data_IF_260368897595
#
_entry.id   IF_260368897595
#
_cell.length_a   1.000
_cell.length_b   1.000
_cell.length_c   1.000
_cell.angle_alpha   90.00
_cell.angle_beta   90.00
_cell.angle_gamma   90.00
#
_symmetry.space_group_name_H-M   'P 1'
#
loop_
_entity.id
_entity.type
_entity.pdbx_description
1 polymer ?
#
# COMPACT_ATOMS: atom_id res chain seq x y z
N UNK A 1 8.10 -25.15 -10.95
CA UNK A 1 7.01 -24.92 -11.87
C UNK A 1 7.04 -23.52 -11.63
N UNK A 2 6.85 -22.97 -10.35
CA UNK A 2 6.62 -21.55 -10.06
C UNK A 2 8.02 -20.49 -10.59
N UNK A 3 8.93 -20.83 -9.78
CA UNK A 3 10.40 -20.63 -10.52
C UNK A 3 10.84 -20.47 -11.51
N UNK A 4 10.52 -21.35 -12.88
CA UNK A 4 10.88 -21.28 -14.33
C UNK A 4 9.80 -20.10 -14.64
N UNK A 5 8.51 -20.26 -14.19
CA UNK A 5 7.55 -19.18 -15.04
C UNK A 5 8.33 -17.58 -14.47
N UNK A 6 8.34 -17.65 -13.56
CA UNK A 6 8.73 -16.38 -12.84
C UNK A 6 10.15 -15.88 -13.27
N UNK A 7 10.75 -16.79 -13.53
CA UNK A 7 12.05 -16.67 -14.24
C UNK A 7 12.01 -16.02 -15.46
N UNK A 8 10.93 -17.12 -15.98
CA UNK A 8 10.53 -16.54 -17.83
C UNK A 8 9.48 -14.86 -17.95
N UNK A 9 9.43 -14.95 -16.64
CA UNK A 9 8.34 -13.40 -17.16
C UNK A 9 9.39 -12.24 -17.64
N UNK A 10 8.81 -11.55 -18.77
CA UNK A 10 9.85 -11.14 -19.13
C UNK A 10 9.61 -8.93 -18.43
N UNK A 11 8.77 -8.96 -17.56
CA UNK A 11 8.77 -7.51 -17.20
C UNK A 11 9.08 -7.46 -15.96
N UNK A 12 9.46 -6.34 -15.64
CA UNK A 12 10.12 -5.74 -14.18
C UNK A 12 9.13 -4.93 -13.02
N UNK A 13 9.69 -4.35 -12.32
CA UNK A 13 8.48 -3.56 -11.81
C UNK A 13 7.72 -4.00 -11.00
N UNK A 14 6.55 -2.76 -10.73
CA UNK A 14 5.40 -3.65 -10.25
C UNK A 14 4.75 -4.46 -10.56
N UNK A 15 4.39 -5.11 -11.73
CA UNK A 15 3.84 -6.14 -12.81
C UNK A 15 4.66 -7.62 -12.19
N UNK A 16 5.70 -7.55 -12.43
CA UNK A 16 6.58 -8.46 -11.49
C UNK A 16 6.48 -8.75 -10.26
N UNK A 17 6.40 -7.50 -9.60
CA UNK A 17 5.99 -7.53 -8.01
C UNK A 17 4.65 -7.91 -7.64
N UNK A 18 3.79 -7.78 -8.68
CA UNK A 18 2.25 -8.13 -7.79
C UNK A 18 2.48 -9.68 -8.32
N UNK A 19 2.74 -9.70 -9.48
CA UNK A 19 3.38 -11.35 -10.05
C UNK A 19 3.17 -12.16 -8.91
N UNK A 20 4.96 -11.94 -8.48
CA UNK A 20 5.31 -12.57 -6.95
C UNK A 20 5.06 -12.51 -5.97
N UNK A 21 4.10 -11.75 -5.20
CA UNK A 21 2.74 -11.50 -4.37
C UNK A 21 2.04 -12.99 -4.43
N UNK A 22 1.50 -12.84 -5.43
CA UNK A 22 0.55 -14.03 -6.34
C UNK A 22 0.58 -15.29 -6.30
N UNK A 23 2.11 -15.22 -6.83
CA UNK A 23 2.79 -16.71 -6.62
C UNK A 23 3.39 -16.92 -5.31
N UNK A 24 3.61 -16.55 -4.36
CA UNK A 24 4.01 -16.39 -3.15
C UNK A 24 3.02 -16.83 -2.50
N UNK A 25 1.83 -16.26 -2.53
CA UNK A 25 0.47 -16.84 -1.68
C UNK A 25 0.48 -18.58 -1.74
N UNK A 26 0.54 -19.02 -3.21
CA UNK A 26 0.73 -20.06 -3.73
C UNK A 26 1.82 -20.87 -3.16
N UNK A 27 3.05 -20.60 -2.99
CA UNK A 27 4.44 -21.36 -2.55
C UNK A 27 3.89 -21.56 -0.84
N UNK A 28 3.36 -20.18 -0.40
CA UNK A 28 3.32 -20.43 1.18
C UNK A 28 2.10 -21.70 1.27
N UNK A 29 1.24 -21.81 0.06
CA UNK A 29 -0.13 -22.92 0.75
C UNK A 29 0.64 -24.36 0.14
N UNK A 30 1.04 -24.57 -0.96
CA UNK A 30 0.92 -25.53 -1.84
C UNK A 30 2.52 -25.76 -2.60
N UNK A 31 3.77 -25.38 -2.40
CA UNK A 31 4.94 -25.05 -2.62
C UNK A 31 5.03 -24.74 -4.21
N UNK A 32 6.32 -25.39 -4.71
CA UNK A 32 6.92 -24.54 -5.99
C UNK A 32 6.38 -25.28 -6.96
N UNK A 33 5.73 -26.70 -6.89
CA UNK A 33 5.32 -27.44 -7.82
C UNK A 33 3.79 -27.91 -7.51
N UNK A 34 2.82 -27.01 -7.25
CA UNK A 34 1.41 -27.24 -7.17
C UNK A 34 0.82 -27.92 -8.16
N UNK A 35 -0.07 -29.06 -8.26
CA UNK A 35 -0.57 -29.33 -9.04
C UNK A 35 -2.08 -28.37 -8.94
N UNK A 36 -3.43 -29.04 -10.03
CA UNK A 36 -4.41 -27.89 -10.26
C UNK A 36 -5.09 -28.31 -9.02
N UNK A 37 -5.25 -29.15 -8.02
CA UNK A 37 -6.15 -29.12 -6.99
C UNK A 37 -5.50 -28.15 -5.82
N UNK A 38 -4.22 -28.54 -5.54
CA UNK A 38 -3.59 -27.67 -4.61
C UNK A 38 -3.24 -25.99 -5.13
N UNK A 39 -3.42 -25.78 -6.13
CA UNK A 39 -3.45 -24.47 -6.57
C UNK A 39 -4.89 -23.60 -6.84
N UNK A 40 -6.03 -24.88 -7.21
CA UNK A 40 -6.59 -24.27 -6.73
C UNK A 40 -7.46 -24.10 -5.03
N UNK A 41 -7.00 -24.70 -4.39
CA UNK A 41 -7.22 -24.34 -2.76
C UNK A 41 -6.75 -23.12 -2.44
N UNK A 42 -5.23 -22.82 -2.66
CA UNK A 42 -4.66 -21.57 -2.54
C UNK A 42 -5.02 -20.48 -3.06
N UNK A 43 -5.61 -20.54 -4.31
CA UNK A 43 -6.54 -19.39 -4.71
C UNK A 43 -7.55 -19.21 -4.20
N UNK A 44 -8.54 -20.26 -3.80
CA UNK A 44 -9.95 -20.35 -2.78
C UNK A 44 -9.25 -19.69 -1.34
N UNK A 45 -8.27 -20.32 -0.51
CA UNK A 45 -7.69 -19.55 0.51
C UNK A 45 -7.49 -18.06 -0.03
N UNK A 46 -7.01 -17.64 -0.68
CA UNK A 46 -6.93 -16.00 -0.87
C UNK A 46 -7.91 -15.50 -1.21
N UNK A 47 -8.74 -15.79 -1.43
CA UNK A 47 -10.24 -15.16 -1.73
C UNK A 47 -10.77 -15.30 -0.10
N UNK A 48 -10.84 -15.78 0.60
CA UNK A 48 -11.45 -16.13 2.19
C UNK A 48 -10.11 -15.90 3.21
N UNK A 49 -8.69 -15.50 2.80
CA UNK A 49 -7.94 -14.43 3.61
C UNK A 49 -8.18 -13.07 3.18
N UNK A 50 -8.01 -12.77 2.16
CA UNK A 50 -7.90 -11.73 1.51
C UNK A 50 -9.50 -10.82 1.23
N UNK A 51 -10.35 -11.26 1.63
CA UNK A 51 -11.87 -11.13 1.29
C UNK A 51 -12.23 -9.80 1.65
N UNK A 52 -11.75 -9.18 2.70
CA UNK A 52 -12.17 -7.73 3.54
C UNK A 52 -11.14 -6.61 2.77
N UNK A 53 -10.08 -6.97 2.58
CA UNK A 53 -9.55 -6.15 0.90
C UNK A 53 -10.44 -6.07 -0.34
N UNK A 54 -11.03 -7.16 -0.60
CA UNK A 54 -11.76 -7.29 -1.84
C UNK A 54 -12.31 -6.08 -1.85
N UNK A 55 -13.42 -6.10 -0.56
CA UNK A 55 -14.03 -5.29 -0.42
C UNK A 55 -14.16 -3.62 0.12
N UNK A 56 -13.02 -3.79 -0.30
CA UNK A 56 -12.54 -2.51 0.31
C UNK A 56 -12.92 -1.60 -0.99
N UNK A 57 -13.39 -0.18 -1.06
CA UNK A 57 -13.52 0.84 -2.25
C UNK A 57 -12.68 0.48 -3.24
N UNK A 58 -12.56 -0.08 -4.24
CA UNK A 58 -11.87 0.21 -5.33
C UNK A 58 -12.09 0.67 -6.43
N UNK A 59 -11.66 1.18 -7.43
CA UNK A 59 -12.16 1.87 -8.50
C UNK A 59 -13.12 1.51 -9.32
N UNK A 60 -14.35 1.88 -9.90
CA UNK A 60 -14.98 1.83 -10.93
C UNK A 60 -13.86 1.62 -11.94
N UNK A 61 -13.65 0.28 -12.96
CA UNK A 61 -12.87 0.46 -14.49
C UNK A 61 -13.44 1.72 -15.40
N UNK A 62 -12.15 1.71 -16.47
CA UNK A 62 -12.78 2.87 -17.55
C UNK A 62 -13.71 2.29 -18.33
N UNK A 63 -14.43 2.98 -19.20
CA UNK A 63 -15.02 2.11 -20.02
C UNK A 63 -14.09 1.86 -20.83
N UNK A 64 -13.71 1.77 -21.33
CA UNK A 64 -12.30 0.78 -22.21
C UNK A 64 -12.00 -0.49 -21.52
N UNK A 65 -11.72 -0.36 -20.34
CA UNK A 65 -11.52 -1.86 -19.79
C UNK A 65 -12.85 -2.61 -19.56
N UNK A 66 -14.17 -1.76 -18.55
CA UNK A 66 -15.11 -2.05 -18.73
C UNK A 66 -15.67 -3.05 -20.22
N UNK A 67 -15.75 -2.21 -21.53
CA UNK A 67 -15.98 -2.81 -22.69
C UNK A 67 -15.11 -4.35 -22.83
N UNK A 68 -13.76 -4.09 -22.87
CA UNK A 68 -12.95 -5.41 -22.80
C UNK A 68 -13.11 -6.57 -21.85
N UNK A 69 -13.29 -6.42 -20.79
CA UNK A 69 -13.68 -7.40 -19.77
C UNK A 69 -15.41 -7.79 -20.01
N UNK A 70 -16.09 -6.70 -20.25
CA UNK A 70 -17.38 -7.80 -20.48
C UNK A 70 -17.40 -8.32 -21.46
N UNK A 71 -16.66 -8.29 -23.22
CA UNK A 71 -16.17 -9.70 -24.18
C UNK A 71 -15.80 -10.49 -23.49
N UNK A 72 -14.77 -10.29 -22.99
CA UNK A 72 -13.81 -11.22 -22.26
C UNK A 72 -14.68 -11.91 -21.55
N UNK A 73 -15.57 -11.97 -20.39
CA UNK A 73 -16.20 -12.51 -19.37
C UNK A 73 -17.33 -13.04 -19.99
N UNK A 74 -17.91 -12.98 -20.73
CA UNK A 74 -19.00 -13.73 -21.73
C UNK A 74 -18.34 -14.81 -22.36
N UNK A 75 -17.11 -14.81 -23.44
CA UNK A 75 -15.87 -15.39 -23.87
C UNK A 75 -16.15 -16.69 -22.79
N UNK A 76 -15.27 -16.28 -21.55
CA UNK A 76 -14.38 -17.08 -20.58
C UNK A 76 -15.76 -17.86 -19.52
N UNK A 77 -16.82 -16.54 -19.13
CA UNK A 77 -17.57 -17.23 -18.31
C UNK A 77 -19.26 -17.57 -18.63
N UNK A 78 -19.21 -17.03 -20.00
CA UNK A 78 -20.60 -16.85 -20.08
C UNK A 78 -21.39 -15.80 -19.13
N UNK A 79 -21.05 -14.65 -18.84
CA UNK A 79 -21.37 -13.67 -17.93
C UNK A 79 -20.80 -12.02 -18.44
N UNK A 80 -21.57 -11.56 -17.58
CA UNK A 80 -21.12 -9.82 -17.99
C UNK A 80 -20.09 -9.19 -16.85
N UNK A 81 -19.36 -8.70 -16.95
CA UNK A 81 -17.97 -7.97 -16.10
C UNK A 81 -18.94 -7.30 -15.55
N UNK A 82 -18.56 -7.24 -13.81
CA UNK A 82 -18.59 -6.05 -12.69
C UNK A 82 -18.31 -4.91 -12.97
N UNK A 83 -18.43 -3.67 -11.81
CA UNK A 83 -18.26 -2.64 -12.13
C UNK A 83 -16.70 -1.81 -11.38
N UNK A 84 -16.76 -2.64 -10.89
CA UNK A 84 -15.32 -2.35 -10.04
C UNK A 84 -13.77 -3.76 -10.65
N UNK A 85 -12.72 -2.33 -10.22
CA UNK A 85 -11.75 -3.42 -10.69
C UNK A 85 -11.52 -4.77 -9.24
N UNK A 86 -11.89 -4.12 -7.83
CA UNK A 86 -12.22 -5.48 -7.09
C UNK A 86 -12.44 -6.58 -7.41
N UNK A 87 -14.45 -6.42 -7.67
CA UNK A 87 -15.39 -7.48 -7.80
C UNK A 87 -14.48 -8.27 -8.98
N UNK A 88 -14.09 -7.52 -10.24
CA UNK A 88 -13.37 -8.35 -11.80
C UNK A 88 -12.20 -9.41 -11.04
N UNK A 89 -11.43 -8.68 -10.32
CA UNK A 89 -10.30 -9.83 -9.54
C UNK A 89 -10.62 -10.94 -8.87
N UNK A 90 -11.63 -10.42 -8.02
CA UNK A 90 -12.65 -11.77 -6.78
C UNK A 90 -13.40 -12.67 -8.12
N UNK A 91 -13.60 -11.71 -9.00
CA UNK A 91 -14.53 -12.99 -10.06
C UNK A 91 -13.29 -14.21 -11.06
N UNK A 92 -12.48 -13.43 -11.17
CA UNK A 92 -11.70 -14.12 -11.94
C UNK A 92 -10.69 -15.19 -11.28
N UNK A 93 -10.55 -14.94 -9.91
CA UNK A 93 -10.07 -16.26 -8.88
C UNK A 93 -10.83 -16.91 -8.88
N UNK A 94 -11.97 -16.65 -8.53
CA UNK A 94 -13.23 -17.79 -8.20
C UNK A 94 -13.22 -18.45 -9.41
N UNK A 95 -13.69 -18.30 -10.96
CA UNK A 95 -13.89 -19.01 -12.13
C UNK A 95 -11.87 -19.80 -12.10
N UNK A 96 -11.29 -19.10 -12.12
CA UNK A 96 -9.88 -19.71 -12.22
C UNK A 96 -9.87 -20.95 -11.06
N UNK A 97 -10.56 -21.15 -9.61
CA UNK A 97 -10.68 -22.41 -8.97
C UNK A 97 -11.54 -23.25 -9.49
N UNK A 98 -12.85 -22.98 -10.05
CA UNK A 98 -13.69 -23.72 -10.78
C UNK A 98 -13.19 -24.32 -12.11
N UNK A 99 -12.33 -23.60 -13.31
CA UNK A 99 -11.77 -23.89 -13.80
C UNK A 99 -10.22 -25.22 -13.74
N UNK A 100 -9.72 -24.86 -12.55
CA UNK A 100 -8.83 -26.43 -12.29
C UNK A 100 -9.19 -27.19 -11.86
N UNK A 101 -10.30 -27.25 -10.90
CA UNK A 101 -11.22 -28.43 -10.25
C UNK A 101 -11.63 -29.07 -11.48
N UNK A 102 -12.31 -28.49 -12.37
CA UNK A 102 -12.95 -29.35 -13.91
C UNK A 102 -11.81 -30.11 -14.42
N UNK A 103 -10.22 -29.50 -14.72
CA UNK A 103 -9.22 -29.74 -15.29
C UNK A 103 -9.63 -29.41 -16.63
N UNK A 104 -10.31 -28.00 -16.62
CA UNK A 104 -10.38 -27.26 -17.68
C UNK A 104 -9.17 -26.36 -18.13
N UNK A 105 -8.05 -26.48 -16.88
CA UNK A 105 -7.37 -25.37 -16.86
C UNK A 105 -5.83 -26.55 -16.36
N UNK A 106 -4.82 -26.80 -17.19
CA UNK A 106 -3.86 -27.32 -16.79
C UNK A 106 -2.81 -26.20 -16.32
N UNK A 107 -2.55 -26.10 -14.77
CA UNK A 107 -1.29 -25.20 -14.83
C UNK A 107 -0.37 -25.19 -14.95
N UNK A 108 0.35 -26.75 -15.61
CA UNK A 108 1.54 -26.65 -15.72
C UNK A 108 1.58 -25.93 -16.78
N UNK A 109 0.36 -26.35 -17.76
CA UNK A 109 0.68 -25.90 -19.25
C UNK A 109 0.71 -24.21 -19.41
N UNK A 110 -0.27 -23.99 -18.70
CA UNK A 110 -0.51 -22.58 -18.66
C UNK A 110 1.16 -21.21 -18.07
N UNK A 111 1.54 -22.09 -16.96
CA UNK A 111 2.75 -21.15 -16.78
C UNK A 111 4.06 -21.71 -17.17
N UNK A 112 3.86 -22.66 -18.30
CA UNK A 112 5.42 -22.97 -19.33
C UNK A 112 4.97 -22.32 -20.66
N UNK A 113 3.31 -21.60 -21.14
CA UNK A 113 2.97 -21.16 -21.94
C UNK A 113 2.92 -19.99 -22.53
N UNK A 114 4.62 -19.53 -23.05
CA UNK A 114 5.05 -17.97 -22.84
C UNK A 114 5.15 -17.88 -24.55
N UNK A 115 4.63 -16.83 -24.96
CA UNK A 115 4.49 -16.25 -26.50
C UNK A 115 4.84 -14.99 -26.70
N UNK A 116 5.54 -14.36 -27.34
CA UNK A 116 5.94 -12.71 -27.81
C UNK A 116 5.87 -12.79 -29.35
N UNK A 117 5.16 -11.73 -29.85
CA UNK A 117 4.97 -11.53 -31.08
C UNK A 117 4.85 -9.66 -31.08
N UNK A 118 3.89 -9.51 -32.47
CA UNK A 118 4.59 -8.15 -33.04
C UNK A 118 2.94 -7.60 -32.36
N UNK A 119 2.34 -8.36 -31.84
CA UNK A 119 1.18 -7.83 -30.86
C UNK A 119 0.82 -7.33 -29.69
N UNK A 120 1.83 -8.28 -29.16
CA UNK A 120 2.22 -8.34 -27.86
C UNK A 120 2.69 -9.74 -27.03
N UNK A 121 3.09 -9.89 -25.61
CA UNK A 121 3.38 -10.87 -24.88
C UNK A 121 2.00 -11.50 -24.49
N UNK A 122 2.18 -12.82 -24.54
CA UNK A 122 0.75 -13.54 -24.58
C UNK A 122 1.29 -14.74 -23.21
N UNK A 123 1.13 -14.81 -22.02
CA UNK A 123 1.02 -15.37 -20.59
C UNK A 123 0.00 -16.57 -20.48
N UNK A 124 0.27 -17.91 -20.71
CA UNK A 124 -0.86 -18.98 -20.58
C UNK A 124 -1.11 -19.54 -22.15
N UNK A 125 -2.49 -20.12 -21.63
CA UNK A 125 -3.04 -20.74 -22.97
C UNK A 125 -4.54 -19.98 -23.37
N UNK A 126 -4.78 -19.08 -24.31
CA UNK A 126 -6.14 -19.25 -24.73
C UNK A 126 -6.88 -20.24 -24.20
N UNK A 127 -8.24 -18.97 -24.05
CA UNK A 127 -9.28 -19.78 -22.99
C UNK A 127 -10.88 -19.00 -24.08
N UNK A 128 -11.57 -20.19 -24.34
CA UNK A 128 -12.58 -19.54 -25.79
C UNK A 128 -12.35 -19.14 -26.24
N UNK A 129 -11.31 -19.10 -26.69
CA UNK A 129 -10.90 -17.64 -27.75
C UNK A 129 -10.33 -16.35 -27.78
N UNK A 130 -10.13 -16.48 -26.08
CA UNK A 130 -10.01 -14.99 -25.87
C UNK A 130 -8.51 -14.92 -24.91
N UNK A 131 -8.28 -13.73 -24.83
CA UNK A 131 -7.04 -13.50 -23.26
C UNK A 131 -7.27 -12.29 -22.51
N UNK A 132 -7.51 -12.18 -21.00
CA UNK A 132 -7.56 -11.04 -20.74
C UNK A 132 -6.19 -10.09 -20.94
N UNK A 133 -6.79 -8.85 -21.43
CA UNK A 133 -5.59 -7.60 -21.23
C UNK A 133 -5.46 -7.30 -19.70
N UNK A 134 -3.52 -6.77 -19.71
CA UNK A 134 -3.81 -6.83 -18.12
C UNK A 134 -4.40 -5.42 -17.90
N UNK A 135 -5.16 -5.48 -16.87
CA UNK A 135 -5.79 -4.42 -16.31
C UNK A 135 -5.46 -3.05 -16.49
N UNK A 136 -5.86 -1.67 -16.46
CA UNK A 136 -5.35 -0.76 -16.76
C UNK A 136 -4.64 -0.28 -15.26
N UNK A 137 -5.23 -0.58 -14.18
CA UNK A 137 -4.58 -0.51 -12.88
C UNK A 137 -3.54 -0.44 -12.71
N UNK A 138 -3.38 -1.73 -13.38
CA UNK A 138 -1.80 -2.40 -12.68
C UNK A 138 -0.61 -1.89 -13.90
N UNK A 139 -1.37 -1.44 -14.85
CA UNK A 139 -0.30 -1.06 -16.12
C UNK A 139 0.92 -0.06 -15.69
N UNK A 140 2.04 0.07 -15.47
CA UNK A 140 2.99 0.81 -15.49
C UNK A 140 3.11 1.82 -16.40
N UNK A 141 3.53 3.09 -16.42
CA UNK A 141 3.90 4.23 -17.26
C UNK A 141 4.98 3.64 -18.50
N UNK A 142 6.21 2.41 -17.81
CA UNK A 142 7.24 2.22 -18.58
C UNK A 142 7.11 1.12 -20.13
N UNK A 143 5.39 1.13 -20.01
CA UNK A 143 4.60 0.58 -21.49
C UNK A 143 4.53 1.13 -22.27
N UNK A 144 4.69 2.35 -22.18
CA UNK A 144 4.91 3.44 -23.14
C UNK A 144 6.47 3.76 -23.48
N UNK A 145 7.17 3.41 -24.74
CA UNK A 145 8.17 2.95 -25.00
C UNK A 145 8.97 4.30 -24.56
N UNK A 146 10.52 4.42 -24.00
CA UNK A 146 11.31 5.41 -23.36
C UNK A 146 10.85 6.56 -22.94
N UNK A 147 11.29 6.44 -21.45
CA UNK A 147 11.42 7.50 -20.35
C UNK A 147 12.71 7.55 -20.03
N UNK A 148 13.65 8.17 -20.45
CA UNK A 148 13.91 8.85 -20.54
C UNK A 148 13.31 10.17 -19.73
N UNK A 149 13.86 10.97 -18.62
CA UNK A 149 13.25 12.00 -17.64
C UNK A 149 13.07 12.97 -18.33
N UNK A 150 13.29 13.68 -19.35
CA UNK A 150 12.61 14.73 -20.07
C UNK A 150 11.91 14.85 -21.28
N UNK A 151 10.89 13.35 -22.07
CA UNK A 151 10.24 13.71 -23.10
C UNK A 151 8.63 13.02 -22.77
N UNK A 152 7.62 13.53 -23.23
CA UNK A 152 6.52 13.14 -23.08
C UNK A 152 7.00 12.20 -23.67
N UNK A 153 5.20 10.98 -23.89
CA UNK A 153 6.04 9.66 -24.18
C UNK A 153 5.18 10.00 -26.03
N UNK A 154 6.18 9.52 -26.34
CA UNK A 154 6.04 8.93 -27.79
C UNK A 154 5.25 7.73 -28.27
N UNK A 155 4.68 8.08 -29.56
CA UNK A 155 3.49 7.14 -29.90
C UNK A 155 4.32 5.79 -30.17
N UNK A 156 5.16 4.96 -29.10
CA UNK A 156 5.92 3.53 -29.46
C UNK A 156 4.84 2.53 -29.71
N UNK A 157 5.08 1.35 -30.39
CA UNK A 157 4.35 0.29 -30.02
C UNK A 157 3.88 -0.15 -28.10
N UNK A 158 2.47 0.15 -27.86
CA UNK A 158 2.09 -0.59 -26.66
C UNK A 158 2.25 -2.03 -26.37
N UNK A 159 3.39 -2.31 -25.75
CA UNK A 159 3.49 -4.30 -25.42
C UNK A 159 2.15 -4.12 -24.43
N UNK A 160 1.24 -4.84 -25.41
CA UNK A 160 -0.01 -5.18 -24.70
C UNK A 160 0.77 -6.79 -24.33
N UNK A 161 0.07 -6.84 -22.78
CA UNK A 161 0.00 -8.15 -21.84
C UNK A 161 -1.17 -8.74 -22.17
N UNK A 162 -1.31 -9.97 -22.70
CA UNK A 162 -2.50 -10.72 -22.33
C UNK A 162 -2.09 -11.94 -21.50
N UNK A 163 -2.74 -12.08 -21.13
CA UNK A 163 -3.15 -13.24 -19.67
C UNK A 163 -4.36 -14.38 -19.71
N UNK A 164 -3.79 -15.43 -20.10
CA UNK A 164 -4.79 -16.72 -19.17
C UNK A 164 -5.69 -16.43 -17.80
N UNK A 165 -7.04 -17.21 -17.78
CA UNK A 165 -7.44 -16.85 -16.59
C UNK A 165 -6.54 -17.59 -15.44
N UNK A 166 -4.99 -18.28 -15.15
CA UNK A 166 -4.53 -18.59 -14.34
C UNK A 166 -3.34 -17.37 -13.78
N UNK A 167 -2.73 -16.98 -15.16
CA UNK A 167 -2.12 -15.61 -14.70
C UNK A 167 -2.80 -14.35 -14.22
N UNK A 168 -4.13 -13.64 -15.16
CA UNK A 168 -4.57 -13.11 -14.41
C UNK A 168 -5.22 -13.03 -12.72
N UNK A 169 -5.95 -14.60 -12.56
CA UNK A 169 -5.70 -14.68 -11.09
C UNK A 169 -4.91 -14.79 -10.06
N UNK A 170 -3.44 -14.79 -10.35
CA UNK A 170 -2.21 -14.83 -9.55
C UNK A 170 -1.97 -13.35 -9.62
N UNK A 171 -2.32 -12.34 -10.63
CA UNK A 171 -2.04 -10.86 -10.58
C UNK A 171 -3.01 -10.15 -9.67
N UNK A 172 -4.41 -10.57 -9.98
CA UNK A 172 -5.20 -10.60 -8.38
C UNK A 172 -4.98 -10.66 -7.25
N UNK A 173 -4.46 -11.89 -7.27
CA UNK A 173 -3.89 -12.09 -5.64
C UNK A 173 -3.12 -11.19 -5.28
N UNK A 174 -1.93 -11.10 -6.21
CA UNK A 174 -0.47 -9.64 -5.75
C UNK A 174 -1.47 -8.64 -5.73
N UNK A 175 -2.13 -8.07 -6.67
CA UNK A 175 -3.06 -7.13 -6.02
C UNK A 175 -3.73 -6.65 -4.90
N UNK A 176 -4.75 -7.91 -4.61
CA UNK A 176 -5.34 -7.39 -3.13
C UNK A 176 -4.31 -7.78 -2.28
N UNK A 177 -2.96 -8.11 -1.75
CA UNK A 177 -1.89 -8.71 -0.96
C UNK A 177 -1.08 -7.32 -0.69
N UNK A 178 -0.99 -7.00 -2.18
CA UNK A 178 -0.45 -5.31 -1.80
C UNK A 178 -1.33 -3.99 -1.99
N UNK A 179 -2.38 -4.18 -1.90
CA UNK A 179 -3.55 -3.23 -1.79
C UNK A 179 -3.51 -2.72 -0.65
N UNK A 180 -3.28 -1.62 -0.42
CA UNK A 180 -2.79 -0.38 0.97
C UNK A 180 -3.98 0.52 0.60
N UNK A 181 -4.80 0.68 0.09
CA UNK A 181 -6.58 2.01 -0.17
C UNK A 181 -6.04 2.36 -1.49
N UNK A 182 -7.67 3.26 -1.65
CA UNK A 182 -7.73 4.23 -3.21
C UNK A 182 -8.22 5.65 -2.08
N UNK A 183 -7.16 6.49 -2.02
CA UNK A 183 -7.40 7.52 -1.30
C UNK A 183 -7.11 9.38 -2.44
N UNK A 184 -8.40 9.82 -2.31
CA UNK A 184 -7.99 11.15 -3.51
C UNK A 184 -8.14 10.86 -4.82
N UNK A 185 -8.69 9.57 -4.88
CA UNK A 185 -8.24 9.07 -7.07
C UNK A 185 -7.01 8.70 -6.88
N UNK A 186 -6.19 8.24 -6.01
CA UNK A 186 -4.68 7.78 -5.88
C UNK A 186 -4.98 5.96 -5.74
N UNK A 187 -4.30 5.28 -5.92
CA UNK A 187 -4.30 3.82 -5.55
C UNK A 187 -2.54 4.17 -4.59
N UNK A 188 -2.96 3.19 -3.90
CA UNK A 188 -2.09 2.74 -2.81
C UNK A 188 -1.51 0.87 -3.39
N UNK A 189 -0.52 0.66 -3.86
CA UNK A 189 0.24 -0.32 -3.82
C UNK A 189 1.93 -0.42 -2.60
N UNK A 190 1.70 -1.74 -2.03
CA UNK A 190 2.80 -1.77 -1.06
C UNK A 190 3.54 -3.47 -1.09
N UNK A 191 4.77 -3.41 -1.73
CA UNK A 191 5.26 -4.79 -2.97
C UNK A 191 6.28 -4.94 -1.37
N UNK A 192 7.01 -5.74 -1.87
CA UNK A 192 8.27 -6.21 -1.14
C UNK A 192 9.19 -7.05 -2.85
N UNK A 193 10.22 -5.79 -3.00
CA UNK A 193 10.58 -6.35 -4.37
C UNK A 193 12.16 -7.52 -3.98
N UNK A 194 11.93 -8.51 -5.22
CA UNK A 194 12.60 -9.70 -5.24
C UNK A 194 11.91 -10.55 -3.37
N UNK A 195 11.13 -10.62 -3.36
CA UNK A 195 10.30 -11.55 -3.06
C UNK A 195 10.88 -13.04 -2.48
N UNK A 196 10.84 -13.43 -4.11
CA UNK A 196 11.08 -14.46 -4.58
C UNK A 196 12.17 -15.22 -4.33
N UNK A 197 13.45 -14.22 -3.48
CA UNK A 197 14.28 -14.98 -2.89
C UNK A 197 14.31 -15.64 -1.65
N UNK A 198 12.85 -15.16 -0.93
CA UNK A 198 12.47 -16.10 0.04
C UNK A 198 11.50 -17.12 0.29
N UNK A 199 11.09 -17.40 -0.85
CA UNK A 199 10.98 -19.14 -1.45
C UNK A 199 11.40 -20.40 -1.65
N UNK A 200 11.22 -21.20 -0.59
CA UNK A 200 9.42 -21.28 -0.08
C UNK A 200 10.01 -20.85 1.24
N UNK A 201 11.18 -20.68 1.91
CA UNK A 201 10.58 -20.77 3.65
C UNK A 201 10.21 -19.51 4.68
N UNK A 202 10.50 -18.81 4.01
CA UNK A 202 10.64 -17.70 4.69
C UNK A 202 9.19 -16.20 4.19
N UNK A 203 9.02 -17.02 2.58
CA UNK A 203 7.57 -15.82 2.45
C UNK A 203 6.69 -15.43 3.28
N UNK A 204 6.32 -16.95 4.05
CA UNK A 204 5.11 -16.55 4.58
C UNK A 204 5.07 -15.34 5.79
N UNK A 205 6.27 -15.30 6.62
CA UNK A 205 6.59 -14.31 7.04
C UNK A 205 6.71 -13.01 6.58
N UNK A 206 7.15 -12.99 5.63
CA UNK A 206 7.57 -11.76 5.04
C UNK A 206 5.68 -10.85 4.49
N UNK A 207 5.03 -12.50 3.81
CA UNK A 207 3.68 -11.75 3.70
C UNK A 207 2.91 -11.21 4.51
N UNK A 208 2.61 -11.84 5.83
CA UNK A 208 1.79 -12.25 6.66
C UNK A 208 1.89 -11.44 7.71
N UNK A 209 3.26 -11.90 8.18
CA UNK A 209 3.89 -10.61 9.38
C UNK A 209 4.25 -9.71 8.61
N UNK A 210 4.49 -9.29 7.37
CA UNK A 210 5.25 -7.64 6.88
C UNK A 210 4.25 -7.20 6.36
N UNK A 211 4.08 -7.50 4.93
CA UNK A 211 3.19 -6.88 3.62
C UNK A 211 1.64 -6.77 4.27
N UNK A 212 1.10 -8.05 4.83
CA UNK A 212 -0.64 -8.16 5.00
C UNK A 212 -0.05 -6.94 6.53
N UNK A 213 0.23 -6.77 7.34
CA UNK A 213 -0.50 -5.50 8.32
C UNK A 213 0.20 -4.40 8.00
N UNK A 214 1.15 -4.03 7.24
CA UNK A 214 1.61 -2.59 6.33
C UNK A 214 0.34 -2.50 5.78
N UNK A 215 -0.07 -3.13 4.63
CA UNK A 215 -0.92 -2.54 3.85
C UNK A 215 -2.33 -2.51 4.43
N UNK A 216 -2.48 -3.54 5.35
CA UNK A 216 -4.31 -3.42 6.42
C UNK A 216 -3.92 -2.14 7.38
N UNK A 217 -2.90 -1.45 8.06
CA UNK A 217 -2.97 -0.63 8.56
C UNK A 217 -3.07 0.58 7.87
N UNK A 218 -2.47 0.45 6.54
CA UNK A 218 -3.04 1.98 5.51
C UNK A 218 -4.21 1.84 5.45
N UNK A 219 -5.09 1.08 5.09
CA UNK A 219 -6.47 0.76 4.71
C UNK A 219 -7.71 1.41 5.90
N UNK A 220 -7.22 0.91 7.04
CA UNK A 220 -7.99 0.67 8.24
C UNK A 220 -7.49 2.40 8.90
N UNK A 221 -6.72 3.32 9.06
CA UNK A 221 -5.67 4.16 9.38
C UNK A 221 -6.23 5.27 7.88
N UNK A 222 -6.83 4.88 6.85
CA UNK A 222 -7.06 5.81 5.34
C UNK A 222 -5.93 6.82 5.20
N UNK A 223 -4.57 6.15 5.20
CA UNK A 223 -3.61 6.89 5.52
C UNK A 223 -3.18 7.57 4.30
N UNK A 224 -3.38 9.35 3.80
CA UNK A 224 -3.24 9.26 2.76
C UNK A 224 -2.02 9.84 2.55
N UNK A 225 -1.21 10.10 1.30
CA UNK A 225 0.36 10.37 1.07
C UNK A 225 0.09 11.99 0.90
N UNK A 226 0.45 12.86 2.02
CA UNK A 226 0.92 13.96 2.04
C UNK A 226 2.65 14.37 1.51
N UNK A 227 3.11 13.80 2.20
CA UNK A 227 4.65 14.06 2.55
C UNK A 227 4.77 12.32 2.71
N UNK A 228 6.24 12.23 2.28
CA UNK A 228 7.13 10.65 2.79
C UNK A 228 6.93 10.29 4.65
N UNK A 229 6.87 11.61 5.23
CA UNK A 229 7.31 11.85 7.03
C UNK A 229 6.31 11.25 7.39
N UNK A 230 5.20 12.30 7.24
CA UNK A 230 3.91 12.05 7.68
C UNK A 230 3.08 10.86 7.12
N UNK A 231 3.08 10.38 5.83
CA UNK A 231 2.92 9.06 5.19
C UNK A 231 3.75 7.51 6.26
N UNK A 232 4.60 7.87 6.67
CA UNK A 232 5.28 7.08 7.25
C UNK A 232 5.19 6.91 8.97
N UNK A 233 4.82 8.42 9.68
CA UNK A 233 4.42 8.01 10.90
C UNK A 233 3.10 7.87 11.07
N UNK A 234 2.26 8.16 10.03
CA UNK A 234 0.74 7.77 10.17
C UNK A 234 0.83 5.82 10.43
N UNK A 235 1.66 5.44 9.42
CA UNK A 235 1.30 4.23 9.10
C UNK A 235 2.12 3.52 10.23
N UNK A 236 3.02 4.01 10.95
CA UNK A 236 3.84 3.28 11.55
C UNK A 236 3.21 3.44 13.16
N UNK A 237 2.73 4.72 13.93
CA UNK A 237 1.00 4.34 14.57
C UNK A 237 0.65 3.86 14.53
N UNK A 238 -0.53 3.80 12.99
CA UNK A 238 -1.58 3.08 12.97
C UNK A 238 -1.11 1.14 13.40
N UNK A 239 0.49 0.96 12.81
CA UNK A 239 0.83 -0.57 13.39
C UNK A 239 1.11 -0.65 14.64
N UNK A 240 1.36 0.68 15.68
CA UNK A 240 1.25 0.40 16.63
C UNK A 240 -0.20 0.47 17.49
N UNK A 241 -1.13 1.18 17.08
CA UNK A 241 -2.47 0.97 17.62
C UNK A 241 -2.99 -0.87 17.21
N UNK A 242 -2.53 -0.70 16.34
CA UNK A 242 -3.37 -2.35 15.83
C UNK A 242 -2.44 -3.77 16.93
N UNK A 243 -1.47 -2.92 17.48
CA UNK A 243 -0.53 -4.24 18.19
C UNK A 243 0.53 -4.95 17.13
N UNK A 244 0.45 -4.44 15.85
CA UNK A 244 1.63 -4.97 14.96
C UNK A 244 3.01 -4.93 15.07
N UNK A 245 3.90 -6.10 14.58
CA UNK A 245 5.27 -5.62 14.34
C UNK A 245 5.36 -6.24 13.08
N UNK A 246 6.28 -5.47 12.55
CA UNK A 246 6.84 -6.09 11.32
C UNK A 246 8.13 -5.96 11.61
N UNK A 247 8.81 -7.62 11.34
CA UNK A 247 10.36 -7.86 11.22
C UNK A 247 10.65 -7.38 10.46
N UNK A 248 12.22 -7.03 10.73
CA UNK A 248 13.44 -6.03 10.12
C UNK A 248 13.78 -6.89 8.81
N UNK A 249 13.88 -8.33 8.53
CA UNK A 249 13.70 -8.61 7.03
C UNK A 249 13.37 -8.26 6.67
N UNK A 250 11.80 -7.75 6.85
CA UNK A 250 10.85 -7.23 5.91
C UNK A 250 11.01 -5.88 5.12
N UNK A 251 11.92 -5.52 5.77
CA UNK A 251 12.25 -4.28 5.28
C UNK A 251 13.18 -4.42 4.01
N UNK A 252 13.38 -3.30 2.99
CA UNK A 252 12.88 -2.44 2.52
C UNK A 252 11.13 -2.60 2.17
N UNK A 253 10.37 -1.74 2.18
CA UNK A 253 9.21 -2.14 1.30
C UNK A 253 9.29 -0.98 0.09
N UNK A 254 8.21 -1.67 -1.23
CA UNK A 254 8.05 -0.73 -1.91
C UNK A 254 6.65 0.30 -1.82
N UNK A 255 6.32 1.38 -1.73
CA UNK A 255 5.16 2.17 -1.93
C UNK A 255 4.94 2.62 -3.55
N UNK A 256 4.06 2.22 -4.39
CA UNK A 256 3.99 2.58 -5.47
C UNK A 256 2.75 3.57 -5.39
N UNK A 257 2.43 5.16 -5.75
CA UNK A 257 1.26 5.58 -5.84
C UNK A 257 0.56 6.12 -7.49
N UNK A 258 -0.14 5.49 -7.66
CA UNK A 258 -0.95 5.21 -9.12
C UNK A 258 -1.87 6.04 -8.79
N UNK A 259 -1.95 7.04 -10.05
CA UNK A 259 -3.08 8.25 -10.35
C UNK A 259 -3.99 7.86 -11.23
N UNK A 260 -5.01 7.66 -11.02
CA UNK A 260 -6.39 7.41 -11.90
C UNK A 260 -6.35 7.99 -13.47
N UNK A 261 -6.54 7.86 -14.42
CA UNK A 261 -6.42 8.62 -15.68
C UNK A 261 -7.28 9.57 -15.61
N UNK A 262 -6.74 10.92 -15.98
CA UNK A 262 -7.63 12.49 -16.38
C UNK A 262 -8.44 11.95 -17.64
N UNK A 263 -9.01 13.43 -18.10
CA UNK A 263 -9.46 13.41 -18.86
C UNK A 263 -8.15 13.72 -20.64
N UNK A 264 -6.93 13.75 -19.92
CA UNK A 264 -5.64 13.94 -20.87
C UNK A 264 -4.92 12.35 -20.51
N UNK A 265 -4.60 12.12 -19.57
CA UNK A 265 -4.58 10.58 -19.53
C UNK A 265 -4.90 9.72 -19.59
N UNK A 266 -5.42 8.96 -20.94
CA UNK A 266 -6.19 7.79 -20.85
C UNK A 266 -6.05 6.48 -19.99
N UNK A 267 -4.73 6.44 -19.12
CA UNK A 267 -3.82 5.58 -18.60
C UNK A 267 -3.54 6.03 -17.39
N UNK A 268 -3.56 4.51 -16.25
CA UNK A 268 -3.02 5.08 -14.76
C UNK A 268 -1.40 5.44 -15.16
N UNK A 269 -1.34 6.24 -14.21
CA UNK A 269 0.42 6.88 -13.79
C UNK A 269 0.67 6.34 -13.16
N UNK A 270 1.98 5.92 -12.46
CA UNK A 270 2.68 5.79 -11.43
C UNK A 270 3.29 7.27 -11.07
N UNK A 271 2.80 7.95 -10.00
CA UNK A 271 3.43 9.51 -9.82
C UNK A 271 4.69 9.00 -8.93
N UNK A 272 4.59 8.56 -7.94
CA UNK A 272 6.24 8.08 -7.19
C UNK A 272 6.22 6.85 -6.68
N UNK A 273 7.03 5.93 -6.34
CA UNK A 273 7.94 5.21 -5.56
C UNK A 273 8.55 5.33 -4.57
N UNK A 274 8.06 4.93 -3.33
CA UNK A 274 9.01 5.27 -2.24
C UNK A 274 9.63 3.60 -1.40
N UNK A 275 10.78 3.79 -0.85
CA UNK A 275 11.14 2.53 0.16
C UNK A 275 10.70 3.08 1.22
N UNK A 276 9.84 2.01 1.88
CA UNK A 276 9.08 2.49 3.31
C UNK A 276 10.32 1.65 3.98
N UNK A 277 11.25 2.10 5.01
CA UNK A 277 11.56 1.66 7.06
C UNK A 277 11.19 2.09 7.55
N UNK A 278 9.98 1.41 8.40
CA UNK A 278 9.20 1.75 9.99
C UNK A 278 9.82 1.12 10.76
N UNK A 279 11.16 0.61 10.90
CA UNK A 279 11.28 0.14 12.15
C UNK A 279 12.06 0.88 13.51
N UNK A 280 12.44 2.05 12.95
CA UNK A 280 12.60 3.08 13.73
C UNK A 280 11.59 3.49 14.20
N UNK A 281 10.55 4.05 13.78
CA UNK A 281 9.42 4.57 13.74
C UNK A 281 8.43 3.70 14.71
N UNK A 282 8.23 2.31 14.16
CA UNK A 282 7.83 1.45 14.76
C UNK A 282 8.07 1.28 16.30
N UNK A 283 9.88 1.36 16.62
CA UNK A 283 10.13 0.93 17.89
C UNK A 283 9.95 2.17 18.67
N UNK A 284 9.93 3.36 18.38
CA UNK A 284 10.02 4.62 19.12
C UNK A 284 8.50 5.02 19.14
N UNK A 285 7.54 4.50 18.72
CA UNK A 285 6.14 5.14 19.25
C UNK A 285 5.28 3.66 19.81
N UNK A 286 6.16 2.75 20.13
CA UNK A 286 5.68 1.34 21.06
C UNK A 286 6.30 2.14 22.14
N UNK A 287 7.44 2.23 22.61
CA UNK A 287 8.20 2.75 23.81
C UNK A 287 7.38 4.08 24.19
N UNK A 288 6.85 5.02 23.24
CA UNK A 288 6.03 6.00 23.37
C UNK A 288 4.55 5.67 24.30
N UNK A 289 3.92 4.66 23.27
CA UNK A 289 2.73 3.92 23.85
C UNK A 289 3.10 3.40 25.52
N UNK A 290 4.06 2.52 25.26
CA UNK A 290 4.03 1.84 26.87
C UNK A 290 4.28 2.86 28.22
N UNK A 291 5.14 3.71 28.05
CA UNK A 291 5.42 4.66 28.58
C UNK A 291 4.28 5.95 28.93
N UNK A 292 3.63 6.58 28.07
CA UNK A 292 2.71 7.07 28.29
C UNK A 292 1.13 6.81 28.90
N UNK A 293 1.08 4.82 28.75
CA UNK A 293 -0.21 4.51 29.59
C UNK A 293 0.69 4.47 31.22
N UNK A 294 1.89 3.94 30.99
CA UNK A 294 2.07 3.96 32.28
C UNK A 294 2.23 5.17 33.18
N UNK A 295 2.28 6.49 32.46
CA UNK A 295 2.23 7.65 33.17
C UNK A 295 0.88 8.54 33.35
N UNK A 296 -0.15 8.14 33.12
CA UNK A 296 -1.25 8.30 33.54
C UNK A 296 -1.77 8.98 34.88
N UNK A 297 -2.35 9.82 34.91
CA UNK A 297 -3.56 10.24 36.64
C UNK A 297 -4.19 9.07 36.60
N UNK A 298 -3.81 8.66 38.01
CA UNK A 298 -4.76 7.98 38.39
C UNK A 298 -5.35 6.26 37.48
N UNK A 299 -4.47 5.74 36.63
CA UNK A 299 -5.05 5.10 35.53
C UNK A 299 -5.44 5.75 34.24
N UNK A 300 -5.24 7.15 33.99
CA UNK A 300 -6.01 7.56 33.23
C UNK A 300 -5.23 8.17 31.99
N UNK A 301 -5.10 7.49 30.76
CA UNK A 301 -3.94 7.69 29.70
C UNK A 301 -3.99 9.55 29.45
N UNK A 302 -2.67 10.12 29.12
CA UNK A 302 -2.74 11.19 28.80
C UNK A 302 -3.20 11.70 27.49
N UNK A 303 -4.01 12.49 27.20
CA UNK A 303 -4.74 12.32 25.94
C UNK A 303 -5.29 13.73 25.79
N UNK A 304 -5.26 14.50 24.10
CA UNK A 304 -6.03 15.51 23.95
C UNK A 304 -7.45 15.66 23.32
N UNK A 305 -8.17 16.24 23.54
CA UNK A 305 -9.50 16.12 22.87
C UNK A 305 -9.40 17.02 21.43
N UNK A 306 -9.30 16.53 20.06
CA UNK A 306 -9.56 17.68 19.06
C UNK A 306 -10.88 17.21 18.49
N UNK A 307 -11.08 18.07 17.81
CA UNK A 307 -12.53 18.11 16.75
C UNK A 307 -11.68 17.68 15.08
N UNK A 308 -12.83 16.45 15.02
CA UNK A 308 -12.55 16.18 13.88
C UNK A 308 -13.61 15.35 12.85
N UNK A 309 -14.16 16.10 11.82
CA UNK A 309 -15.14 15.85 10.67
C UNK A 309 -16.40 15.75 11.68
N UNK A 310 -16.58 16.97 12.99
CA UNK A 310 -17.94 17.37 13.59
C UNK A 310 -17.87 16.65 14.95
N UNK A 311 -16.69 15.92 14.91
CA UNK A 311 -17.27 14.91 16.54
C UNK A 311 -15.76 15.41 17.53
N UNK A 312 -15.96 14.96 18.70
CA UNK A 312 -14.73 15.16 19.60
C UNK A 312 -13.84 14.11 19.84
N UNK A 313 -12.91 13.92 19.42
CA UNK A 313 -11.96 12.42 19.56
C UNK A 313 -10.57 13.10 20.60
N UNK A 314 -10.36 11.90 21.15
CA UNK A 314 -9.55 11.77 22.16
C UNK A 314 -7.96 11.06 21.65
N UNK A 315 -6.92 11.91 21.55
CA UNK A 315 -5.67 10.98 21.07
C UNK A 315 -4.37 11.36 21.76
N UNK A 316 -3.39 10.49 21.84
CA UNK A 316 -2.18 10.91 22.49
C UNK A 316 -1.61 11.97 21.45
N UNK A 317 -0.81 12.98 22.50
CA UNK A 317 -0.74 14.54 22.07
C UNK A 317 0.33 14.26 20.56
N UNK A 318 1.07 12.95 20.63
CA UNK A 318 1.72 12.91 19.21
C UNK A 318 0.91 12.72 18.06
N UNK A 319 0.12 11.44 18.42
CA UNK A 319 -1.04 11.46 17.44
C UNK A 319 -1.69 12.62 16.48
N UNK A 320 -2.01 13.84 18.01
CA UNK A 320 -2.56 15.03 17.58
C UNK A 320 -1.75 16.04 16.93
N UNK A 321 -0.38 15.60 17.74
CA UNK A 321 0.84 16.23 16.07
C UNK A 321 0.79 16.10 14.98
N UNK A 322 0.63 15.39 14.51
CA UNK A 322 0.80 14.66 13.64
C UNK A 322 -1.01 14.74 12.25
N UNK A 323 -1.43 15.09 12.82
CA UNK A 323 -3.11 15.29 12.16
C UNK A 323 -2.68 16.85 12.04
N UNK A 324 -2.37 17.32 13.39
CA UNK A 324 -2.38 19.11 12.87
C UNK A 324 -1.42 19.84 12.16
N UNK A 325 -0.12 18.15 11.74
CA UNK A 325 0.28 18.77 10.67
C UNK A 325 0.45 18.84 9.00
N UNK A 326 -0.50 18.10 9.55
CA UNK A 326 -1.12 17.09 7.85
C UNK A 326 -2.53 18.15 7.37
N UNK A 327 -3.26 18.52 8.59
CA UNK A 327 -4.37 19.76 8.39
C UNK A 327 -3.20 21.00 7.65
N UNK A 328 -1.99 21.42 8.50
CA UNK A 328 -1.36 22.44 7.94
C UNK A 328 -1.26 22.70 6.43
N UNK A 329 -0.39 21.33 5.92
CA UNK A 329 -0.39 21.16 4.48
C UNK A 329 -1.34 21.39 3.72
N UNK A 330 -2.67 20.56 3.84
CA UNK A 330 -3.86 20.92 3.45
C UNK A 330 -4.51 22.53 3.25
N UNK A 331 -4.08 23.11 3.98
CA UNK A 331 -4.69 24.20 3.55
C UNK A 331 -3.61 25.19 2.46
N UNK A 332 -4.03 25.85 2.07
CA UNK A 332 -3.08 26.85 1.02
C UNK A 332 -2.96 27.65 1.96
N UNK A 333 -1.48 27.72 2.83
CA UNK A 333 -1.35 29.20 3.84
C UNK A 333 -0.73 30.12 3.31
N UNK A 334 -1.79 31.11 3.31
CA UNK A 334 -0.95 32.74 2.44
C UNK A 334 -1.06 33.40 3.99
N UNK A 335 0.66 33.60 3.68
CA UNK A 335 1.19 34.54 4.72
C UNK A 335 2.11 33.70 5.75
N UNK A 336 3.05 34.66 6.57
CA UNK A 336 3.78 34.06 6.75
C UNK A 336 3.24 33.35 8.72
N UNK A 337 2.50 33.03 8.50
CA UNK A 337 1.77 32.00 9.83
C UNK A 337 2.40 30.48 9.19
N UNK A 338 3.73 30.24 9.66
CA UNK A 338 4.80 29.45 9.65
C UNK A 338 3.84 27.82 9.79
N UNK A 339 4.11 26.92 8.72
CA UNK A 339 4.23 25.09 8.90
C UNK A 339 4.50 24.17 9.92
N UNK A 340 4.24 25.07 11.31
CA UNK A 340 5.19 24.75 12.26
C UNK A 340 5.07 23.53 12.91
N UNK A 341 3.57 23.03 12.70
CA UNK A 341 3.35 21.62 12.87
C UNK A 341 4.45 20.70 12.11
N UNK A 342 4.38 20.71 11.06
CA UNK A 342 4.83 19.86 9.98
C UNK A 342 6.35 19.84 10.34
N UNK A 343 7.04 20.88 10.25
CA UNK A 343 8.53 21.26 10.73
C UNK A 343 8.78 19.95 12.14
N UNK A 344 8.14 20.63 13.00
CA UNK A 344 8.20 19.58 14.03
C UNK A 344 7.90 18.52 13.66
N UNK A 345 7.03 17.87 12.88
CA UNK A 345 6.97 16.16 12.70
C UNK A 345 7.62 15.74 11.88
N UNK A 346 8.38 16.63 10.60
CA UNK A 346 9.56 16.30 9.96
C UNK A 346 10.89 16.17 10.79
N UNK A 347 11.22 17.18 11.71
CA UNK A 347 12.47 17.02 12.46
C UNK A 347 12.25 15.85 13.32
N UNK A 348 11.59 15.40 13.90
CA UNK A 348 11.19 14.55 14.65
C UNK A 348 11.22 13.45 13.98
N UNK A 349 10.75 13.21 12.76
CA UNK A 349 11.01 11.57 11.58
C UNK A 349 11.97 11.41 11.85
N UNK A 350 13.09 12.81 11.58
CA UNK A 350 14.85 12.74 11.20
C UNK A 350 15.25 12.23 12.03
N UNK A 351 14.90 12.99 13.60
CA UNK A 351 15.44 12.58 14.92
C UNK A 351 15.59 10.67 14.97
N UNK A 352 14.19 10.33 15.33
CA UNK A 352 13.80 8.68 14.93
C UNK A 352 14.41 8.17 14.07
N UNK A 353 14.36 8.51 13.14
CA UNK A 353 14.71 7.60 11.69
C UNK A 353 16.56 7.57 11.78
N UNK A 354 17.53 8.69 12.61
CA UNK A 354 19.19 9.04 12.37
C UNK A 354 19.14 7.54 13.85
N UNK A 355 18.21 7.19 14.66
CA UNK A 355 18.56 6.33 16.06
C UNK A 355 19.56 7.03 17.03
N UNK A 356 19.49 8.47 16.44
CA UNK A 356 20.27 9.75 17.76
C UNK A 356 19.26 10.44 18.87
N UNK A 357 19.26 8.81 20.29
CA UNK A 357 18.48 9.63 21.17
C UNK A 357 18.89 11.58 21.28
N UNK A 358 20.08 11.67 21.11
CA UNK A 358 20.10 13.41 21.67
C UNK A 358 19.76 13.96 20.80
N UNK A 359 19.48 13.88 19.52
CA UNK A 359 19.42 14.62 18.37
C UNK A 359 17.16 14.65 18.67
N UNK A 360 16.79 13.37 19.40
CA UNK A 360 15.53 13.30 20.03
C UNK A 360 15.52 14.18 20.94
N UNK A 361 16.16 14.38 21.79
CA UNK A 361 16.21 14.92 22.83
C UNK A 361 15.59 16.32 22.64
N UNK A 362 16.71 16.85 21.69
CA UNK A 362 17.00 18.32 20.99
C UNK A 362 16.07 18.64 20.51
N UNK A 363 15.45 18.17 19.72
CA UNK A 363 14.21 18.36 19.17
C UNK A 363 13.35 18.79 19.77
N UNK A 364 13.04 17.60 20.52
CA UNK A 364 11.95 18.04 21.52
C UNK A 364 11.96 18.95 22.16
N UNK A 365 13.38 19.22 22.66
CA UNK A 365 13.37 20.54 23.53
C UNK A 365 13.06 22.21 22.61
N UNK A 366 13.38 21.81 21.47
CA UNK A 366 13.13 22.98 20.44
C UNK A 366 11.44 22.68 20.13
N UNK A 367 10.78 22.13 20.23
CA UNK A 367 9.40 21.89 20.08
C UNK A 367 8.80 22.77 21.51
N UNK A 368 9.50 22.50 22.48
CA UNK A 368 9.00 22.89 24.07
C UNK A 368 9.47 24.47 24.12
N UNK A 369 10.82 24.91 23.37
CA UNK A 369 10.97 26.09 23.33
C UNK A 369 10.21 27.19 22.55
N UNK A 370 9.76 26.29 21.48
CA UNK A 370 8.69 26.90 20.21
C UNK A 370 7.31 27.17 20.85
N UNK A 371 6.75 25.92 21.31
CA UNK A 371 5.67 25.79 21.55
C UNK A 371 5.51 26.95 22.91
N UNK A 372 6.30 26.79 24.05
CA UNK A 372 6.26 27.80 25.10
C UNK A 372 5.96 29.40 24.88
N UNK A 373 6.80 29.93 23.52
CA UNK A 373 7.01 31.44 22.39
C UNK A 373 5.38 31.68 22.06
N UNK A 374 4.71 30.32 21.81
CA UNK A 374 3.62 30.32 21.09
C UNK A 374 2.47 30.53 22.23
N UNK A 375 2.62 29.47 22.96
CA UNK A 375 1.64 29.84 24.45
C UNK A 375 1.76 31.15 25.02
N UNK A 376 2.61 31.72 25.07
CA UNK A 376 3.11 32.56 26.36
C UNK A 376 2.68 34.15 24.74
N UNK A 377 2.74 34.19 24.11
CA UNK A 377 2.31 35.06 23.33
C UNK A 377 3.09 35.79 22.29
N UNK A 378 3.48 35.72 21.17
CA UNK A 378 3.76 36.61 19.91
C UNK A 378 3.86 35.88 18.69
N UNK A 379 3.81 34.80 18.25
CA UNK A 379 3.40 33.92 17.34
C UNK A 379 2.00 33.35 16.81
N UNK A 380 1.78 33.40 15.55
CA UNK A 380 0.70 33.09 14.82
C UNK A 380 0.67 31.59 14.83
N UNK A 381 -0.07 30.97 15.23
CA UNK A 381 -0.46 29.37 15.31
C UNK A 381 -1.96 28.80 15.61
N UNK A 382 -2.17 27.91 14.66
CA UNK A 382 -3.31 27.38 15.21
C UNK A 382 -4.35 27.35 15.87
N UNK A 383 -5.06 27.16 16.75
CA UNK A 383 -5.99 26.42 17.99
C UNK A 383 -5.75 26.01 18.24
N UNK A 384 -6.09 24.13 17.51
CA UNK A 384 -5.43 23.01 17.28
C UNK A 384 -3.92 23.06 17.93
N UNK A 385 -2.60 23.24 16.99
CA UNK A 385 -1.63 23.15 17.66
C UNK A 385 -1.20 23.71 18.63
N UNK A 386 -2.20 25.24 19.03
CA UNK A 386 -1.59 25.47 20.76
C UNK A 386 -2.43 24.36 21.67
N UNK A 387 -3.24 23.74 21.76
CA UNK A 387 -4.22 22.53 21.67
C UNK A 387 -2.89 21.79 22.57
N UNK A 388 -2.39 21.01 21.35
CA UNK A 388 -1.64 20.13 20.52
C UNK A 388 -0.09 20.69 21.72
N UNK A 389 0.38 21.52 21.87
CA UNK A 389 1.11 22.32 22.99
C UNK A 389 1.34 22.41 24.22
N UNK A 390 0.04 22.19 24.55
CA UNK A 390 -0.68 22.48 26.26
C UNK A 390 -0.46 20.98 26.65
N UNK A 391 -1.04 20.33 25.91
CA UNK A 391 -0.64 18.69 26.75
C UNK A 391 0.62 17.91 26.81
N UNK A 392 1.34 18.36 25.65
CA UNK A 392 2.84 18.22 25.45
C UNK A 392 3.56 18.88 26.82
N UNK A 393 3.34 20.33 27.05
CA UNK A 393 3.91 20.78 28.15
C UNK A 393 3.72 20.57 29.51
N UNK A 394 3.06 19.56 29.81
CA UNK A 394 2.83 18.57 30.83
C UNK A 394 3.95 17.83 31.59
N UNK A 395 4.20 17.61 32.71
CA UNK A 395 5.89 17.14 33.32
C UNK A 395 5.66 15.80 33.19
N UNK A 396 4.83 15.19 33.17
CA UNK A 396 4.36 13.93 33.02
C UNK A 396 4.67 13.76 31.61
N UNK A 397 4.00 13.90 30.43
CA UNK A 397 4.62 13.57 29.24
C UNK A 397 5.78 14.04 28.87
N UNK A 398 6.35 15.04 29.02
CA UNK A 398 7.92 15.27 28.70
C UNK A 398 8.69 13.73 29.33
N UNK A 399 8.57 13.32 30.12
CA UNK A 399 9.42 12.09 30.54
C UNK A 399 9.12 10.53 29.55
N UNK A 400 7.65 10.82 28.99
CA UNK A 400 7.51 10.26 28.23
C UNK A 400 8.37 9.94 26.62
N UNK A 401 8.44 11.04 26.39
CA UNK A 401 8.65 11.09 25.02
C UNK A 401 10.09 11.09 24.58
N UNK A 402 11.18 11.21 25.68
CA UNK A 402 12.34 10.90 26.14
C UNK A 402 13.18 9.20 26.22
#
# INVERSE_FOLDING_TARGET
MILEAIENYPYEGLTRELLSLGMSWVVMNAGLEPDGEEMADSLENALRSLGDRMKAHTSKMGRNDRSSYDNLFRAWFNRGAPETYGEVFELVIRETVELLRNGSLDPEESLRAFRTDRRGIYLGVEYNGEMALLPAIIKQPEYYERQSTFMLPTMGQMAKIHLDPLWLSLMAVGFFTAFAGSIGGMHYLITKPGIEGFWPYDVEDIVEKGILPVTGAAIRGRVAFTTEELYEMKLAMKLVEDNASIPEEVYPLTLHLHKKPDRQTKVYTELKTVQLNLSGLNGYFRAYIDRIGGAGIGGTPITIELKERGKTVRKYPLWALVDVAEKELQKNVSGDGEMLAYIFVKDLYRAINSDNRKLIEDTIFRLFRQGRGLLEGKGSGSYELRKVLRGFMWEEHLRVLV
#
